data_IF_497686458088
#
_entry.id   IF_497686458088
#
_cell.length_a   1.000
_cell.length_b   1.000
_cell.length_c   1.000
_cell.angle_alpha   90.00
_cell.angle_beta   90.00
_cell.angle_gamma   90.00
#
_symmetry.space_group_name_H-M   'P 1'
#
loop_
_entity.id
_entity.type
_entity.pdbx_description
1 polymer ?
#
# COMPACT_ATOMS: atom_id res chain seq x y z
N UNK A 1 12.29 -29.04 17.76
CA UNK A 1 11.85 -28.99 16.74
C UNK A 1 12.36 -28.26 15.51
N UNK A 2 13.07 -28.48 14.77
CA UNK A 2 14.22 -28.14 14.20
C UNK A 2 13.42 -27.44 12.55
N UNK A 3 13.64 -26.38 12.45
CA UNK A 3 13.13 -25.89 10.79
C UNK A 3 14.11 -26.17 10.13
N UNK A 4 13.60 -27.29 8.93
CA UNK A 4 14.02 -27.28 7.88
C UNK A 4 14.73 -26.06 7.32
N UNK A 5 16.09 -26.09 7.34
CA UNK A 5 17.09 -25.29 6.48
C UNK A 5 17.32 -25.93 5.11
N UNK A 6 17.43 -25.04 4.09
CA UNK A 6 18.11 -24.92 2.94
C UNK A 6 19.23 -25.04 3.30
N UNK A 7 19.93 -25.48 2.11
CA UNK A 7 21.19 -25.37 1.38
C UNK A 7 21.98 -23.68 1.99
N UNK A 8 21.29 -22.54 1.88
CA UNK A 8 21.86 -21.28 2.26
C UNK A 8 21.62 -20.87 3.99
N UNK A 9 20.80 -22.23 4.54
CA UNK A 9 21.17 -21.87 5.66
C UNK A 9 19.16 -21.25 6.41
N UNK A 10 18.75 -21.01 5.68
CA UNK A 10 17.02 -20.33 5.92
C UNK A 10 16.03 -21.53 6.09
N UNK A 11 15.01 -21.10 6.72
CA UNK A 11 13.96 -21.96 6.69
C UNK A 11 13.10 -22.04 5.94
N UNK A 12 12.93 -23.88 5.23
CA UNK A 12 12.10 -23.56 4.00
C UNK A 12 10.92 -23.60 4.78
N UNK A 13 10.02 -22.83 4.35
CA UNK A 13 8.81 -22.34 4.20
C UNK A 13 7.89 -23.17 3.11
N UNK A 14 6.58 -23.64 4.06
CA UNK A 14 5.56 -24.40 2.85
C UNK A 14 4.77 -23.43 1.81
N UNK A 15 3.85 -23.64 1.49
CA UNK A 15 2.94 -22.42 0.28
C UNK A 15 2.37 -21.28 0.80
N UNK A 16 2.24 -21.98 2.29
CA UNK A 16 1.50 -20.97 3.20
C UNK A 16 2.08 -19.88 4.07
N UNK A 17 3.74 -19.77 3.67
CA UNK A 17 4.26 -18.95 4.35
C UNK A 17 5.14 -19.23 6.22
N UNK A 18 4.12 -20.90 6.28
CA UNK A 18 4.93 -21.53 7.47
C UNK A 18 6.50 -22.53 7.70
N UNK A 19 7.06 -22.28 8.74
CA UNK A 19 8.14 -23.27 8.50
C UNK A 19 7.79 -24.81 8.39
N UNK A 20 8.34 -25.17 7.70
CA UNK A 20 8.45 -26.57 7.51
C UNK A 20 8.90 -27.07 8.80
N UNK A 21 8.66 -27.81 9.98
CA UNK A 21 9.30 -28.25 11.44
C UNK A 21 9.13 -29.91 11.31
N UNK A 22 10.32 -30.53 10.95
CA UNK A 22 10.56 -31.90 10.84
C UNK A 22 10.54 -32.19 12.63
N UNK A 23 9.82 -33.23 12.95
CA UNK A 23 9.52 -33.68 14.61
C UNK A 23 10.52 -34.24 14.76
N UNK A 24 11.87 -33.87 15.44
CA UNK A 24 13.46 -34.07 15.64
C UNK A 24 13.09 -34.82 16.85
N UNK A 25 12.01 -35.62 16.92
CA UNK A 25 12.26 -36.99 17.94
C UNK A 25 10.97 -37.59 17.34
N UNK A 26 11.70 -38.32 16.18
CA UNK A 26 10.66 -39.62 15.63
C UNK A 26 10.69 -40.62 16.36
N UNK A 27 9.94 -41.22 17.24
CA UNK A 27 9.42 -42.48 18.06
C UNK A 27 10.67 -43.41 17.76
N UNK A 28 11.02 -43.83 16.29
CA UNK A 28 11.88 -44.75 16.00
C UNK A 28 13.31 -43.88 16.20
N UNK A 29 13.38 -42.94 15.87
CA UNK A 29 14.94 -42.80 16.39
C UNK A 29 15.26 -42.48 17.51
N UNK A 30 14.72 -42.07 18.61
CA UNK A 30 14.76 -42.32 19.70
C UNK A 30 14.51 -44.11 20.18
N UNK A 31 14.12 -44.97 19.77
CA UNK A 31 14.24 -46.04 20.10
C UNK A 31 15.46 -46.85 19.31
N UNK A 32 15.96 -46.45 18.12
CA UNK A 32 16.93 -46.83 18.08
C UNK A 32 18.10 -46.66 18.63
N UNK A 33 18.01 -44.97 19.19
CA UNK A 33 19.09 -44.98 19.97
C UNK A 33 19.08 -45.50 21.13
N UNK A 34 18.37 -46.04 21.88
CA UNK A 34 17.71 -46.55 23.22
C UNK A 34 18.53 -47.88 22.60
N UNK A 35 17.94 -48.76 21.71
CA UNK A 35 18.33 -50.15 21.45
C UNK A 35 20.19 -50.07 21.17
N UNK A 36 20.63 -48.92 20.35
CA UNK A 36 22.15 -49.17 19.94
C UNK A 36 22.50 -48.74 21.66
N UNK A 37 22.79 -48.24 22.36
CA UNK A 37 22.78 -47.80 23.87
C UNK A 37 22.86 -48.89 24.47
N UNK A 38 21.65 -49.81 24.98
CA UNK A 38 22.19 -51.35 25.27
C UNK A 38 22.60 -52.30 24.80
N UNK A 39 22.57 -52.38 23.28
CA UNK A 39 23.57 -52.73 22.17
C UNK A 39 24.76 -52.95 22.92
N UNK A 40 25.46 -51.61 23.02
CA UNK A 40 26.90 -51.16 23.10
C UNK A 40 27.38 -51.95 24.98
N UNK A 41 26.59 -51.41 25.21
CA UNK A 41 26.72 -52.23 27.10
C UNK A 41 26.73 -53.36 27.28
N UNK A 42 26.03 -54.25 26.45
CA UNK A 42 25.33 -55.60 26.85
C UNK A 42 27.37 -56.45 25.90
N UNK A 43 27.34 -55.15 24.98
CA UNK A 43 28.68 -56.23 24.10
C UNK A 43 30.24 -56.20 24.90
N UNK A 44 30.13 -55.22 25.93
CA UNK A 44 31.26 -55.15 27.00
C UNK A 44 31.14 -56.48 27.78
N UNK A 45 29.88 -57.02 27.97
CA UNK A 45 30.20 -57.81 29.27
C UNK A 45 29.79 -59.36 29.18
N UNK A 46 29.89 -59.38 27.31
CA UNK A 46 29.66 -60.71 26.85
C UNK A 46 30.47 -61.63 27.13
N UNK A 47 31.91 -61.38 27.25
CA UNK A 47 32.98 -62.79 27.16
C UNK A 47 33.35 -63.62 28.08
N UNK A 48 32.35 -63.12 29.16
CA UNK A 48 32.13 -64.13 30.42
C UNK A 48 31.01 -65.22 30.05
N UNK A 49 30.17 -65.57 29.58
CA UNK A 49 28.88 -66.24 29.07
C UNK A 49 28.76 -67.22 28.42
N UNK A 50 29.01 -67.21 27.50
CA UNK A 50 29.18 -68.03 26.09
C UNK A 50 28.12 -68.00 25.51
N UNK A 51 26.95 -66.76 26.00
CA UNK A 51 26.20 -66.69 24.21
C UNK A 51 26.52 -65.67 23.58
N UNK A 52 25.61 -65.88 22.45
CA UNK A 52 25.61 -65.31 21.49
C UNK A 52 24.74 -64.41 21.39
N UNK A 53 24.59 -62.98 21.23
CA UNK A 53 22.99 -62.20 20.98
C UNK A 53 22.88 -61.76 19.77
N UNK A 54 21.85 -62.43 19.09
CA UNK A 54 21.08 -62.27 17.96
C UNK A 54 20.41 -60.86 17.90
N UNK A 55 19.55 -60.66 18.21
CA UNK A 55 18.70 -59.11 17.91
C UNK A 55 18.35 -58.74 19.41
N UNK A 56 18.02 -57.12 19.25
CA UNK A 56 17.24 -56.60 20.60
C UNK A 56 16.25 -55.99 20.32
N UNK A 57 14.50 -56.35 20.96
CA UNK A 57 13.35 -55.82 20.69
C UNK A 57 12.91 -55.40 21.94
N UNK A 58 11.86 -54.39 22.15
CA UNK A 58 11.41 -53.66 22.84
C UNK A 58 10.50 -54.49 22.87
N UNK A 59 9.75 -54.69 24.13
CA UNK A 59 8.71 -55.70 24.39
C UNK A 59 7.52 -54.79 24.42
N UNK A 60 7.93 -53.21 25.68
CA UNK A 60 6.65 -52.63 25.80
C UNK A 60 7.26 -51.48 26.66
N UNK A 61 6.67 -50.08 26.49
CA UNK A 61 7.28 -49.04 26.71
C UNK A 61 6.30 -47.86 27.08
N UNK A 62 5.85 -48.59 28.44
CA UNK A 62 4.80 -47.88 28.77
C UNK A 62 5.24 -47.21 30.12
N UNK A 63 4.66 -46.02 30.90
CA UNK A 63 5.05 -45.31 31.56
C UNK A 63 4.22 -46.51 32.71
N UNK A 64 4.49 -46.32 34.07
CA UNK A 64 3.69 -47.07 35.16
C UNK A 64 2.60 -46.17 35.30
N UNK A 65 1.12 -46.76 36.01
CA UNK A 65 -0.08 -45.83 35.78
C UNK A 65 -0.19 -45.04 37.19
N UNK A 66 0.37 -45.45 38.12
CA UNK A 66 0.86 -44.11 39.10
C UNK A 66 1.05 -42.82 38.78
N UNK A 67 2.00 -42.66 37.81
CA UNK A 67 2.77 -41.61 37.12
C UNK A 67 1.65 -40.69 36.07
N UNK A 68 1.58 -41.75 35.04
CA UNK A 68 1.01 -41.21 33.59
C UNK A 68 -0.05 -40.30 33.48
N UNK A 69 -0.86 -40.19 34.56
CA UNK A 69 -1.77 -39.49 34.77
C UNK A 69 -0.82 -38.03 34.85
N UNK A 70 -0.10 -37.93 36.31
CA UNK A 70 0.53 -36.66 36.16
C UNK A 70 1.38 -36.16 34.82
N UNK A 71 1.71 -36.62 34.31
CA UNK A 71 2.99 -36.10 32.95
C UNK A 71 1.70 -36.32 31.79
N UNK A 72 0.94 -36.83 31.29
CA UNK A 72 -0.16 -36.56 30.72
C UNK A 72 -1.35 -35.11 31.14
N UNK A 73 -1.17 -34.84 32.34
CA UNK A 73 -1.58 -33.31 32.72
C UNK A 73 -0.85 -31.94 32.42
N UNK A 74 0.51 -33.03 32.76
CA UNK A 74 1.39 -31.80 32.22
C UNK A 74 1.71 -31.37 30.62
N UNK A 75 1.90 -32.37 29.71
CA UNK A 75 1.85 -32.36 28.42
C UNK A 75 0.17 -31.89 28.05
N UNK A 76 -1.03 -31.88 28.39
CA UNK A 76 -1.84 -30.74 28.00
C UNK A 76 -1.63 -29.71 28.38
N UNK A 77 -0.99 -29.24 29.79
CA UNK A 77 -0.98 -28.03 30.00
C UNK A 77 0.02 -27.48 28.83
N UNK A 78 1.31 -27.70 28.49
CA UNK A 78 2.38 -27.69 28.11
C UNK A 78 1.92 -26.98 26.50
N UNK A 79 1.06 -28.15 26.39
CA UNK A 79 0.62 -28.31 25.09
C UNK A 79 -0.54 -26.76 24.59
N UNK A 80 -1.55 -26.35 25.86
CA UNK A 80 -2.08 -25.56 26.07
C UNK A 80 -1.17 -24.15 25.78
N UNK A 81 -0.29 -24.13 26.78
CA UNK A 81 0.78 -22.85 26.73
C UNK A 81 1.60 -22.59 25.48
N UNK A 82 1.77 -23.39 25.01
CA UNK A 82 2.25 -23.31 23.59
C UNK A 82 1.45 -22.78 22.83
N UNK A 83 0.00 -23.71 22.50
CA UNK A 83 -1.02 -22.67 21.41
C UNK A 83 -1.28 -21.51 21.89
N UNK A 84 -1.81 -21.43 23.34
CA UNK A 84 -1.95 -20.09 23.52
C UNK A 84 -0.90 -18.64 23.09
N UNK A 85 0.18 -19.19 23.41
CA UNK A 85 1.59 -17.85 22.58
C UNK A 85 1.82 -18.13 21.01
N UNK A 86 1.77 -18.90 20.51
CA UNK A 86 0.96 -19.11 19.36
C UNK A 86 0.20 -17.96 18.52
N UNK A 87 -0.89 -18.57 19.19
CA UNK A 87 -2.11 -17.22 18.75
C UNK A 87 -1.69 -15.77 18.88
N UNK A 88 -1.14 -15.98 20.07
CA UNK A 88 -0.81 -14.51 20.53
C UNK A 88 0.08 -13.79 19.99
N UNK A 89 1.64 -14.31 19.87
CA UNK A 89 2.14 -14.03 18.25
C UNK A 89 1.64 -13.75 17.13
N UNK A 90 1.04 -14.58 16.53
CA UNK A 90 -0.11 -14.73 14.93
C UNK A 90 -0.88 -13.82 15.45
N UNK A 91 -1.46 -12.86 16.76
CA UNK A 91 -2.29 -11.81 16.42
C UNK A 91 -1.35 -10.79 16.69
N UNK A 92 -0.40 -10.75 17.32
CA UNK A 92 0.46 -9.37 17.54
C UNK A 92 1.07 -9.12 15.87
N UNK A 93 1.45 -9.99 15.42
CA UNK A 93 1.83 -9.84 14.05
C UNK A 93 1.00 -9.44 12.92
N UNK A 94 -0.07 -9.83 12.87
CA UNK A 94 -1.13 -9.42 12.28
C UNK A 94 -1.36 -7.99 12.57
N UNK A 95 -2.00 -7.79 14.01
CA UNK A 95 -1.74 -6.17 14.29
C UNK A 95 -1.00 -5.21 13.80
N UNK A 96 0.00 -5.77 14.01
CA UNK A 96 1.38 -4.98 13.37
C UNK A 96 1.28 -4.75 11.33
N UNK A 97 1.24 -5.94 10.99
CA UNK A 97 0.69 -5.97 9.79
C UNK A 97 -0.44 -4.91 9.21
N UNK A 98 -1.40 -4.85 9.87
CA UNK A 98 -2.70 -4.20 9.23
C UNK A 98 -2.29 -3.00 9.41
N UNK A 99 -1.87 -2.21 10.66
CA UNK A 99 -1.45 -1.00 10.99
C UNK A 99 -0.18 -0.48 10.22
N UNK A 100 0.22 -1.19 9.21
CA UNK A 100 1.55 -0.73 8.82
C UNK A 100 0.78 -0.80 7.12
N UNK A 101 -0.12 -1.64 7.18
CA UNK A 101 -0.90 -1.50 5.64
C UNK A 101 -1.76 -0.52 5.72
N UNK A 102 -2.24 0.21 7.06
CA UNK A 102 -3.11 1.20 6.94
C UNK A 102 -2.71 2.37 6.61
N UNK A 103 -1.27 2.67 7.30
CA UNK A 103 -0.54 3.72 6.96
C UNK A 103 0.38 3.86 5.42
N UNK A 104 0.20 2.60 4.80
CA UNK A 104 0.90 2.71 3.82
C UNK A 104 -0.21 3.63 3.18
N UNK A 105 -1.49 2.77 3.04
CA UNK A 105 -2.86 3.04 2.16
C UNK A 105 -2.93 4.51 2.84
N UNK A 106 -2.64 5.31 3.62
CA UNK A 106 -3.38 7.09 4.30
C UNK A 106 -1.62 7.83 3.60
N UNK A 107 -0.48 7.34 3.51
CA UNK A 107 0.68 7.85 2.85
C UNK A 107 0.35 8.36 1.65
N UNK A 108 -0.28 6.74 0.75
CA UNK A 108 -0.36 7.01 -0.85
C UNK A 108 -1.45 7.70 -1.25
N UNK A 109 -2.56 7.77 -0.62
CA UNK A 109 -3.67 8.44 -0.95
C UNK A 109 -3.26 10.11 -0.57
N UNK A 110 -2.70 10.70 0.60
CA UNK A 110 -2.46 12.09 0.82
C UNK A 110 -1.32 12.43 -0.09
N UNK A 111 -0.61 11.49 -1.15
CA UNK A 111 0.56 11.35 -1.96
C UNK A 111 -0.40 11.96 -3.13
N UNK A 112 -1.09 10.88 -3.45
CA UNK A 112 -2.22 10.99 -4.67
C UNK A 112 -2.80 12.34 -4.73
N UNK A 113 -3.80 13.03 -3.35
CA UNK A 113 -3.91 14.06 -3.42
C UNK A 113 -3.55 15.40 -3.23
N UNK A 114 -2.38 15.44 -2.99
CA UNK A 114 -1.43 16.58 -3.11
C UNK A 114 -0.79 16.70 -4.37
N UNK A 115 -0.66 15.33 -5.42
CA UNK A 115 -0.09 15.43 -6.55
C UNK A 115 -1.74 16.42 -7.53
N UNK A 116 -2.60 15.39 -7.68
CA UNK A 116 -3.62 16.14 -7.62
C UNK A 116 -4.04 17.15 -7.42
N UNK A 117 -4.14 18.00 -6.95
CA UNK A 117 -4.37 19.04 -6.39
C UNK A 117 -2.91 20.29 -6.69
N UNK A 118 -1.63 20.15 -6.83
CA UNK A 118 -0.48 20.72 -7.40
C UNK A 118 -0.97 20.69 -8.93
N UNK A 119 -1.42 19.55 -9.32
CA UNK A 119 -1.91 19.64 -11.35
C UNK A 119 -2.73 20.29 -11.77
N UNK A 120 -3.38 20.57 -11.00
CA UNK A 120 -4.84 20.97 -10.69
C UNK A 120 -4.53 22.44 -10.99
N UNK A 121 -3.96 23.16 -9.99
CA UNK A 121 -3.20 24.43 -9.20
C UNK A 121 -2.19 24.91 -10.45
N UNK A 122 -1.21 24.21 -10.91
CA UNK A 122 -0.77 24.03 -12.40
C UNK A 122 -1.72 24.40 -13.54
N UNK A 123 -2.38 23.72 -13.56
CA UNK A 123 -3.45 23.88 -14.79
C UNK A 123 -4.75 24.97 -14.62
N UNK A 124 -5.12 25.12 -13.60
CA UNK A 124 -5.87 26.93 -13.20
C UNK A 124 -4.35 28.26 -13.59
N UNK A 125 -3.47 27.74 -12.86
CA UNK A 125 -2.57 28.81 -13.26
C UNK A 125 -2.26 29.22 -14.96
N UNK A 126 -1.89 28.16 -15.50
CA UNK A 126 -1.96 28.05 -16.93
C UNK A 126 -2.83 28.96 -17.90
N UNK A 127 -4.13 28.48 -17.38
CA UNK A 127 -5.40 29.11 -17.60
C UNK A 127 -5.52 30.23 -17.70
N UNK A 128 -5.40 30.73 -16.71
CA UNK A 128 -5.51 32.05 -15.84
C UNK A 128 -4.65 33.06 -16.62
N UNK A 129 -3.10 32.94 -16.68
CA UNK A 129 -2.12 33.27 -17.82
C UNK A 129 -2.64 32.79 -19.14
N UNK A 130 -2.90 31.90 -19.84
CA UNK A 130 -3.12 32.29 -21.20
C UNK A 130 -4.18 33.55 -21.42
N UNK A 131 -5.40 33.05 -20.57
CA UNK A 131 -6.34 33.92 -20.58
C UNK A 131 -6.32 35.61 -20.19
N UNK A 132 -5.34 35.94 -19.52
CA UNK A 132 -4.81 37.09 -19.38
C UNK A 132 -3.68 38.03 -20.27
N UNK A 133 -2.73 36.31 -21.01
CA UNK A 133 -2.31 37.06 -22.25
C UNK A 133 -3.48 37.60 -23.42
N UNK A 134 -4.20 36.51 -23.76
CA UNK A 134 -5.19 36.93 -24.60
C UNK A 134 -6.00 38.11 -24.47
N UNK A 135 -6.31 38.50 -22.87
CA UNK A 135 -7.20 39.58 -22.84
C UNK A 135 -6.28 41.27 -22.97
N UNK A 136 -4.87 40.94 -22.50
CA UNK A 136 -3.83 42.08 -23.05
C UNK A 136 -3.60 41.69 -24.55
N UNK A 137 -3.97 41.37 -25.79
CA UNK A 137 -3.51 41.30 -27.12
C UNK A 137 -4.53 42.80 -27.60
N UNK A 138 -6.09 42.92 -27.50
CA UNK A 138 -6.51 43.88 -27.52
C UNK A 138 -8.13 43.90 -26.42
N UNK A 139 -7.18 44.90 -25.79
CA UNK A 139 -7.79 45.80 -24.73
C UNK A 139 -9.38 45.98 -24.62
N UNK A 140 -9.29 46.82 -25.81
CA UNK A 140 -10.06 47.33 -26.26
C UNK A 140 -11.32 46.53 -26.86
N UNK A 141 -11.08 45.53 -27.62
CA UNK A 141 -11.94 44.40 -28.08
C UNK A 141 -12.59 43.87 -26.68
N UNK A 142 -11.84 43.31 -25.82
CA UNK A 142 -12.51 42.62 -24.61
C UNK A 142 -13.53 43.71 -24.01
N UNK A 143 -13.01 45.09 -24.01
CA UNK A 143 -13.89 46.03 -23.09
C UNK A 143 -15.10 45.97 -24.25
N UNK A 144 -15.40 45.96 -25.06
CA UNK A 144 -16.44 45.96 -26.37
C UNK A 144 -17.14 44.77 -25.70
N UNK A 145 -16.71 43.11 -26.00
CA UNK A 145 -17.63 42.42 -25.59
C UNK A 145 -17.95 41.63 -24.65
N UNK A 146 -17.40 42.32 -23.10
CA UNK A 146 -17.53 42.67 -21.66
C UNK A 146 -18.99 43.86 -22.23
N UNK A 147 -18.95 44.56 -22.68
CA UNK A 147 -20.01 45.39 -22.44
C UNK A 147 -21.50 44.40 -23.45
N UNK A 148 -20.86 43.98 -24.37
CA UNK A 148 -22.21 43.60 -25.13
C UNK A 148 -22.58 42.15 -24.38
N UNK A 149 -22.33 41.43 -23.51
CA UNK A 149 -22.53 40.57 -22.58
C UNK A 149 -22.94 41.25 -21.48
N UNK A 150 -22.60 42.05 -20.73
CA UNK A 150 -23.23 43.03 -20.18
C UNK A 150 -24.83 43.01 -20.55
N UNK A 151 -24.62 44.02 -21.36
CA UNK A 151 -26.21 44.39 -21.96
C UNK A 151 -27.03 42.89 -22.32
N UNK A 152 -26.74 41.92 -23.08
CA UNK A 152 -27.31 40.71 -22.61
C UNK A 152 -28.02 40.32 -21.19
N UNK A 153 -27.04 40.27 -20.35
CA UNK A 153 -27.60 39.87 -18.80
C UNK A 153 -28.82 40.94 -18.49
N UNK A 154 -28.63 42.67 -18.75
CA UNK A 154 -29.37 43.17 -18.07
C UNK A 154 -30.99 43.32 -19.04
N UNK A 155 -30.69 43.19 -20.18
CA UNK A 155 -31.81 43.36 -21.23
C UNK A 155 -32.89 41.92 -21.31
N UNK A 156 -32.46 41.53 -20.27
CA UNK A 156 -33.65 40.30 -19.96
C UNK A 156 -34.56 40.51 -19.28
N UNK A 157 -35.72 39.88 -20.02
CA UNK A 157 -37.58 39.81 -20.62
C UNK A 157 -37.68 40.40 -18.96
N UNK A 158 -38.34 41.75 -18.78
CA UNK A 158 -39.21 42.59 -17.76
C UNK A 158 -38.24 43.49 -16.71
N UNK A 159 -37.03 43.88 -16.98
CA UNK A 159 -36.36 45.19 -16.71
C UNK A 159 -36.24 46.03 -16.80
N UNK A 160 -37.01 47.41 -16.78
CA UNK A 160 -36.86 48.41 -16.77
C UNK A 160 -35.70 49.42 -16.03
N UNK A 161 -35.09 49.54 -16.78
CA UNK A 161 -33.74 50.43 -15.71
C UNK A 161 -33.29 51.63 -16.44
N UNK A 162 -33.35 52.28 -15.59
CA UNK A 162 -33.53 53.97 -15.57
C UNK A 162 -32.03 54.11 -15.01
N UNK A 163 -31.00 54.49 -16.25
CA UNK A 163 -30.20 55.09 -16.13
C UNK A 163 -29.40 56.50 -16.51
N UNK A 164 -29.11 57.53 -16.35
CA UNK A 164 -28.20 58.85 -16.63
C UNK A 164 -27.81 58.32 -18.44
N UNK A 165 -27.91 58.97 -19.48
CA UNK A 165 -27.65 58.66 -21.03
C UNK A 165 -25.80 58.64 -20.61
N UNK A 166 -25.39 59.44 -19.39
CA UNK A 166 -24.10 59.61 -19.70
C UNK A 166 -23.28 58.12 -18.97
N UNK A 167 -24.15 57.16 -18.80
CA UNK A 167 -23.41 56.10 -18.37
C UNK A 167 -22.16 55.42 -19.12
N UNK A 168 -21.02 55.28 -18.40
CA UNK A 168 -20.07 54.44 -19.19
C UNK A 168 -20.63 53.50 -19.78
N UNK A 169 -21.58 52.32 -19.19
CA UNK A 169 -22.51 51.54 -19.54
C UNK A 169 -23.08 51.82 -21.23
N UNK A 170 -23.43 52.81 -21.44
CA UNK A 170 -23.85 53.14 -23.07
C UNK A 170 -22.71 53.79 -24.06
N UNK A 171 -21.77 53.91 -24.21
CA UNK A 171 -20.40 54.15 -24.79
C UNK A 171 -20.09 53.63 -25.88
N UNK A 172 -20.92 52.05 -26.21
CA UNK A 172 -20.86 51.58 -27.42
C UNK A 172 -21.67 51.84 -28.23
N UNK A 173 -22.50 51.90 -27.47
CA UNK A 173 -23.99 52.13 -28.18
C UNK A 173 -24.39 53.69 -28.69
N UNK A 174 -23.66 54.67 -27.97
CA UNK A 174 -23.46 56.06 -28.38
C UNK A 174 -22.52 56.10 -29.31
N UNK A 175 -21.19 55.60 -29.25
CA UNK A 175 -20.47 56.11 -30.70
C UNK A 175 -20.14 54.56 -30.74
N UNK A 176 -20.62 53.65 -31.40
CA UNK A 176 -20.47 52.36 -32.31
C UNK A 176 -19.07 52.64 -33.72
N UNK A 177 -17.59 52.49 -32.99
CA UNK A 177 -16.30 52.43 -33.91
C UNK A 177 -15.19 53.42 -33.59
N UNK A 178 -15.95 54.25 -32.15
CA UNK A 178 -14.49 55.43 -32.15
C UNK A 178 -13.32 54.47 -31.42
N UNK A 179 -13.96 53.23 -30.85
CA UNK A 179 -12.37 52.22 -30.62
C UNK A 179 -11.76 51.48 -31.06
N UNK A 180 -12.16 51.01 -32.54
CA UNK A 180 -11.95 49.91 -33.43
C UNK A 180 -11.11 50.86 -34.27
N UNK A 181 -10.73 52.23 -34.37
CA UNK A 181 -10.42 52.50 -35.66
C UNK A 181 -9.03 53.18 -35.29
N UNK A 182 -8.18 53.47 -34.31
CA UNK A 182 -7.12 54.29 -34.22
C UNK A 182 -5.74 53.04 -34.18
N UNK A 183 -6.23 51.71 -34.00
CA UNK A 183 -4.91 50.61 -34.03
C UNK A 183 -4.40 49.58 -35.29
N UNK A 184 -5.36 50.36 -36.41
CA UNK A 184 -5.28 49.80 -37.87
C UNK A 184 -4.17 50.39 -38.44
N UNK A 185 -3.61 51.55 -37.95
CA UNK A 185 -2.07 52.41 -38.46
C UNK A 185 -1.23 51.80 -37.88
N UNK A 186 -0.29 50.95 -38.36
CA UNK A 186 1.00 50.97 -38.47
C UNK A 186 1.73 49.50 -37.28
N UNK A 187 1.50 48.26 -37.32
CA UNK A 187 2.76 47.41 -37.30
C UNK A 187 2.17 46.65 -38.28
N UNK A 188 3.54 46.03 -39.49
CA UNK A 188 3.54 44.99 -40.17
C UNK A 188 3.63 43.88 -39.68
N UNK A 189 2.64 43.02 -39.68
CA UNK A 189 2.51 41.59 -39.47
C UNK A 189 3.79 40.90 -40.01
N UNK A 190 5.10 40.95 -39.18
CA UNK A 190 6.07 39.89 -39.44
C UNK A 190 6.16 38.86 -38.64
N UNK A 191 5.45 37.24 -39.73
CA UNK A 191 5.07 35.83 -39.35
C UNK A 191 6.09 35.65 -38.15
N UNK A 192 6.00 34.84 -37.83
CA UNK A 192 6.83 34.40 -36.15
C UNK A 192 7.14 32.91 -36.52
N UNK A 193 6.64 32.32 -37.65
CA UNK A 193 6.81 30.67 -37.56
C UNK A 193 7.54 30.67 -38.90
N UNK A 194 8.26 31.50 -39.62
CA UNK A 194 9.18 31.37 -40.76
C UNK A 194 9.48 29.74 -41.44
N UNK A 195 8.54 29.61 -41.70
CA UNK A 195 8.40 27.94 -42.82
C UNK A 195 8.23 28.52 -44.01
N UNK A 196 8.96 29.20 -45.16
CA UNK A 196 9.10 28.66 -46.41
C UNK A 196 10.01 27.19 -46.70
#
# INVERSE_FOLDING_TARGET
>A
GDVELDESGEPVTDDEGNSRVRPTNSRTELLNDVIQAVQINLAQEDPSFGVEMIDIRIKRADFPQEVAGRIFERMRSDREKISRRLRAEGEEEARTRRAAADRDVEVILAAADRDADRLRGDGEAQAISILAESLNKDPEFFSFRRSLEAYKAFLNQRTTVILSSDAPIFRFLQSPGEGSSQTTDGAAVTDPLGLR
#
